data_IF_337280975659
#
_entry.id   IF_337280975659
#
_cell.length_a   1.000
_cell.length_b   1.000
_cell.length_c   1.000
_cell.angle_alpha   90.00
_cell.angle_beta   90.00
_cell.angle_gamma   90.00
#
_symmetry.space_group_name_H-M   'P 1'
#
loop_
_entity.id
_entity.type
_entity.pdbx_description
1 polymer ?
#
# COMPACT_ATOMS: atom_id res chain seq x y z
N UNK A 1 29.17 -8.36 2.79
CA UNK A 1 29.77 -9.92 2.45
C UNK A 1 28.41 -10.48 2.62
N UNK A 2 27.69 -11.69 1.69
CA UNK A 2 27.03 -11.77 2.18
C UNK A 2 27.08 -12.96 3.17
N UNK A 3 25.97 -13.26 4.11
CA UNK A 3 25.99 -14.21 5.25
C UNK A 3 25.33 -15.64 4.92
N UNK A 4 26.53 -16.96 4.62
CA UNK A 4 26.64 -18.02 4.42
C UNK A 4 25.77 -19.09 5.55
N UNK A 5 25.13 -19.58 4.79
CA UNK A 5 24.55 -20.56 6.42
C UNK A 5 25.56 -21.65 6.70
N UNK A 6 25.05 -22.41 7.32
CA UNK A 6 26.07 -23.78 8.11
C UNK A 6 26.62 -24.78 6.75
N UNK A 7 25.19 -24.78 5.89
CA UNK A 7 25.57 -25.38 4.74
C UNK A 7 26.46 -24.91 3.62
N UNK A 8 26.85 -23.82 3.31
CA UNK A 8 27.85 -22.90 2.62
C UNK A 8 26.74 -22.08 1.23
N UNK A 9 25.42 -22.28 1.95
CA UNK A 9 24.38 -21.95 0.83
C UNK A 9 24.46 -20.04 1.43
N UNK A 10 24.12 -19.09 0.23
CA UNK A 10 23.49 -17.85 0.38
C UNK A 10 22.52 -17.39 0.88
N UNK A 11 22.51 -17.01 2.16
CA UNK A 11 21.08 -16.99 2.78
C UNK A 11 20.53 -15.74 2.33
N UNK A 12 18.82 -15.72 2.50
CA UNK A 12 18.80 -14.83 1.99
C UNK A 12 18.05 -13.94 3.20
N UNK A 13 18.17 -12.41 2.88
CA UNK A 13 18.12 -11.58 4.39
C UNK A 13 16.79 -11.55 4.86
N UNK A 14 16.98 -11.72 6.29
CA UNK A 14 15.32 -11.79 6.67
C UNK A 14 14.66 -12.97 6.88
N UNK A 15 15.61 -13.93 6.34
CA UNK A 15 14.80 -15.53 6.51
C UNK A 15 15.41 -15.74 8.09
N UNK A 16 14.75 -16.90 8.99
CA UNK A 16 14.60 -17.30 9.98
C UNK A 16 16.04 -17.82 10.07
N UNK A 17 16.33 -18.61 9.04
CA UNK A 17 17.72 -19.49 8.89
C UNK A 17 18.97 -17.93 9.22
N UNK A 18 18.86 -16.75 8.35
CA UNK A 18 19.85 -15.76 8.41
C UNK A 18 19.48 -14.99 9.65
N UNK A 19 18.45 -15.04 10.50
CA UNK A 19 18.73 -14.29 11.34
C UNK A 19 19.35 -15.60 13.06
N UNK A 20 19.09 -16.72 12.52
CA UNK A 20 19.67 -17.65 12.96
C UNK A 20 21.46 -17.73 13.08
N UNK A 21 21.58 -16.99 12.15
CA UNK A 21 23.25 -16.91 11.63
C UNK A 21 23.63 -15.87 12.14
N UNK A 22 22.65 -14.92 12.31
CA UNK A 22 23.42 -13.38 13.06
C UNK A 22 23.62 -13.69 14.20
N UNK A 23 22.59 -14.60 14.73
CA UNK A 23 22.58 -14.89 16.38
C UNK A 23 23.43 -15.80 16.82
N UNK A 24 24.00 -16.87 16.02
CA UNK A 24 25.21 -17.40 16.80
C UNK A 24 26.30 -17.03 16.08
N UNK A 25 26.99 -15.79 15.45
CA UNK A 25 28.47 -15.73 14.83
C UNK A 25 28.83 -14.93 16.41
N UNK A 26 29.50 -14.46 16.34
CA UNK A 26 30.45 -13.22 16.91
C UNK A 26 30.93 -12.27 16.11
N UNK A 27 30.23 -12.33 15.04
CA UNK A 27 30.19 -11.32 13.80
C UNK A 27 29.41 -9.99 13.80
N UNK A 28 28.43 -9.97 15.09
CA UNK A 28 27.93 -8.24 15.28
C UNK A 28 28.29 -7.21 14.59
N UNK A 29 29.23 -7.27 14.36
CA UNK A 29 30.14 -6.12 13.66
C UNK A 29 29.84 -6.47 11.92
N UNK A 30 29.51 -7.23 11.63
CA UNK A 30 28.89 -7.18 10.11
C UNK A 30 27.41 -6.24 9.88
N UNK A 31 27.57 -5.48 8.83
CA UNK A 31 27.11 -4.06 8.41
C UNK A 31 25.18 -4.84 8.27
N UNK A 32 25.63 -6.14 7.54
CA UNK A 32 24.51 -6.78 7.18
C UNK A 32 22.97 -7.59 8.40
N UNK A 33 24.39 -7.81 9.34
CA UNK A 33 23.23 -8.24 10.83
C UNK A 33 22.90 -6.50 11.65
N UNK A 34 22.82 -5.80 11.52
CA UNK A 34 22.82 -4.56 12.52
C UNK A 34 21.15 -3.76 11.96
N UNK A 35 20.61 -3.92 12.99
CA UNK A 35 18.99 -3.11 12.80
C UNK A 35 19.32 -1.39 12.78
N UNK A 36 20.28 -1.10 12.72
CA UNK A 36 20.67 0.32 12.28
C UNK A 36 21.86 0.38 11.46
N UNK A 37 21.86 -0.12 10.73
CA UNK A 37 22.71 -0.22 9.49
C UNK A 37 23.59 1.18 8.76
N UNK A 38 22.73 1.90 9.13
CA UNK A 38 23.46 3.40 8.62
C UNK A 38 24.14 3.99 9.12
N UNK A 39 23.37 3.94 11.03
CA UNK A 39 23.95 4.48 12.13
C UNK A 39 25.31 3.94 12.52
N UNK A 40 25.36 2.58 12.38
CA UNK A 40 26.89 2.14 12.43
C UNK A 40 27.52 2.28 11.63
N UNK A 41 27.49 2.50 10.23
CA UNK A 41 28.61 3.06 9.70
C UNK A 41 29.03 4.13 9.89
N UNK A 42 27.98 5.17 10.97
CA UNK A 42 28.81 6.86 10.49
C UNK A 42 29.56 6.30 12.02
N UNK A 43 28.79 5.21 12.46
CA UNK A 43 30.07 5.03 13.52
C UNK A 43 30.84 4.62 13.77
N UNK A 44 31.54 3.34 12.50
CA UNK A 44 32.75 2.95 12.50
C UNK A 44 33.59 3.76 11.37
N UNK A 45 32.70 5.05 10.68
CA UNK A 45 33.48 5.85 10.08
C UNK A 45 34.03 6.98 10.64
N UNK A 46 33.82 6.49 12.03
CA UNK A 46 34.40 8.06 13.44
C UNK A 46 33.49 9.44 13.37
N UNK A 47 32.17 9.25 13.15
CA UNK A 47 31.13 10.19 12.95
C UNK A 47 30.10 9.71 14.15
N UNK A 48 30.49 9.61 15.15
CA UNK A 48 29.33 9.18 16.38
C UNK A 48 28.29 10.08 16.53
N UNK A 49 28.89 11.65 16.13
CA UNK A 49 27.46 12.09 16.84
C UNK A 49 26.11 12.24 15.68
N UNK A 50 26.62 11.95 14.26
CA UNK A 50 25.88 11.94 13.18
C UNK A 50 24.95 10.89 13.64
N UNK A 51 25.80 9.75 13.71
CA UNK A 51 24.89 8.04 13.93
C UNK A 51 23.89 8.40 15.43
N UNK A 52 24.21 9.08 15.91
CA UNK A 52 23.26 9.26 17.09
C UNK A 52 22.39 10.31 16.63
N UNK A 53 21.98 11.43 16.16
CA UNK A 53 21.45 12.27 15.17
C UNK A 53 20.63 11.14 14.48
N UNK A 54 20.83 10.64 13.76
CA UNK A 54 20.17 9.78 12.94
C UNK A 54 19.27 8.76 13.54
N UNK A 55 19.73 8.25 14.71
CA UNK A 55 19.06 7.29 15.50
C UNK A 55 17.93 7.89 15.76
N UNK A 56 18.37 8.89 16.67
CA UNK A 56 17.39 10.05 17.20
C UNK A 56 16.36 10.56 16.34
N UNK A 57 16.62 10.89 14.90
CA UNK A 57 15.71 11.01 13.72
C UNK A 57 14.76 9.64 13.32
N UNK A 58 15.61 8.66 12.92
CA UNK A 58 14.59 7.49 12.85
C UNK A 58 13.83 6.95 13.91
N UNK A 59 14.09 7.19 15.37
CA UNK A 59 13.15 7.07 16.58
C UNK A 59 11.73 7.64 16.16
N UNK A 60 11.97 8.83 15.79
CA UNK A 60 10.79 9.97 15.99
C UNK A 60 10.62 10.21 14.50
N UNK A 61 10.54 9.66 13.43
CA UNK A 61 10.31 9.33 11.89
C UNK A 61 9.13 8.42 11.91
N UNK A 62 9.73 7.07 12.22
CA UNK A 62 8.90 5.96 12.34
C UNK A 62 7.52 5.34 12.93
N UNK A 63 7.07 6.21 13.76
CA UNK A 63 5.91 5.64 14.25
C UNK A 63 5.12 6.71 13.29
N UNK A 64 5.53 7.78 13.02
CA UNK A 64 4.83 9.14 12.13
C UNK A 64 4.65 8.43 10.96
N UNK A 65 5.46 8.17 10.19
CA UNK A 65 4.99 6.58 8.84
C UNK A 65 4.24 5.52 9.36
N UNK A 66 4.39 5.07 10.48
CA UNK A 66 3.28 3.86 10.56
C UNK A 66 1.64 4.20 11.14
N UNK A 67 1.65 5.77 11.94
CA UNK A 67 0.66 6.34 11.71
C UNK A 67 -0.67 6.18 10.27
N UNK A 68 0.70 7.05 9.55
CA UNK A 68 -0.05 7.36 8.40
C UNK A 68 -0.18 5.98 7.56
N UNK A 69 0.21 5.06 7.72
CA UNK A 69 -0.04 3.69 6.70
C UNK A 69 -1.25 3.17 7.31
N UNK A 70 -1.63 3.06 9.03
CA UNK A 70 -2.81 2.84 9.44
C UNK A 70 -3.52 3.44 8.99
N UNK A 71 -4.00 5.00 8.69
CA UNK A 71 -4.98 5.82 8.44
C UNK A 71 -5.00 5.23 7.05
N UNK A 72 -4.15 5.05 6.11
CA UNK A 72 -4.14 5.05 4.75
C UNK A 72 -5.39 3.57 4.42
N UNK A 73 -5.16 2.70 5.37
CA UNK A 73 -5.62 1.52 5.11
C UNK A 73 -7.23 1.40 5.87
N UNK A 74 -7.17 2.06 7.08
CA UNK A 74 -8.52 2.14 7.38
C UNK A 74 -9.79 3.12 6.43
N UNK A 75 -8.89 4.05 5.30
CA UNK A 75 -9.53 4.57 4.20
C UNK A 75 -10.06 3.95 3.63
N UNK A 76 -9.02 3.05 2.83
CA UNK A 76 -9.36 2.71 1.89
C UNK A 76 -10.47 1.35 2.40
N UNK A 77 -10.43 0.69 3.68
CA UNK A 77 -11.39 -0.21 3.90
C UNK A 77 -13.15 0.18 3.99
N UNK A 78 -13.26 1.24 4.67
CA UNK A 78 -13.87 2.33 4.53
C UNK A 78 -14.82 2.66 3.44
N UNK A 79 -14.28 3.08 2.34
CA UNK A 79 -14.62 3.55 0.77
C UNK A 79 -14.94 2.06 -0.03
N UNK A 80 -14.25 1.04 0.46
CA UNK A 80 -14.82 -0.34 0.24
C UNK A 80 -16.41 -0.61 0.66
N UNK A 81 -16.27 -0.63 2.01
CA UNK A 81 -17.52 -0.99 2.95
C UNK A 81 -18.52 -0.11 2.42
N UNK A 82 -18.28 1.26 2.33
CA UNK A 82 -19.21 2.17 1.50
C UNK A 82 -19.90 2.13 0.00
N UNK A 83 -19.04 1.02 -0.58
CA UNK A 83 -18.83 0.81 -2.11
C UNK A 83 -19.66 -0.52 -2.34
N UNK A 84 -20.50 -1.19 -1.26
CA UNK A 84 -21.09 -2.58 -0.89
C UNK A 84 -20.18 -3.91 -1.33
N UNK A 85 -18.81 -3.35 -1.58
CA UNK A 85 -17.76 -4.78 -1.50
C UNK A 85 -17.71 -5.55 -0.19
N UNK A 86 -17.51 -4.88 0.48
CA UNK A 86 -17.52 -5.74 2.32
C UNK A 86 -19.12 -5.22 3.20
N UNK A 87 -18.96 -5.93 4.33
CA UNK A 87 -19.81 -5.80 5.33
C UNK A 87 -20.04 -4.24 6.15
N UNK A 88 -21.05 -4.18 6.04
CA UNK A 88 -21.54 -2.32 6.01
C UNK A 88 -20.97 -2.31 7.48
N UNK A 89 -21.04 -3.63 8.73
CA UNK A 89 -20.82 -2.91 9.52
C UNK A 89 -19.78 -2.27 10.07
N UNK A 90 -18.87 -2.93 9.00
CA UNK A 90 -17.30 -2.35 8.82
C UNK A 90 -17.16 -0.80 8.75
N UNK A 91 -18.41 -0.22 7.61
CA UNK A 91 -18.49 1.57 7.47
C UNK A 91 -18.53 1.87 8.68
N UNK A 92 -19.37 1.00 9.66
CA UNK A 92 -19.43 1.79 11.16
C UNK A 92 -19.02 3.39 11.42
N UNK A 93 -19.51 3.97 11.49
CA UNK A 93 -19.02 5.53 11.57
C UNK A 93 -19.42 6.13 13.22
N UNK A 94 -18.52 5.78 14.32
CA UNK A 94 -18.98 6.83 15.65
C UNK A 94 -19.55 7.87 15.17
N UNK A 95 -20.84 8.12 15.86
CA UNK A 95 -21.73 9.23 16.09
C UNK A 95 -21.37 10.39 16.24
N UNK A 96 -20.43 10.57 17.48
CA UNK A 96 -19.70 11.84 17.49
C UNK A 96 -18.41 12.15 16.95
N UNK A 97 -17.41 11.21 16.86
CA UNK A 97 -16.03 11.90 16.35
C UNK A 97 -16.32 11.31 14.34
N UNK A 98 -17.08 10.98 14.20
CA UNK A 98 -17.45 10.83 12.50
C UNK A 98 -15.93 9.84 11.93
N UNK A 99 -15.52 9.12 12.77
CA UNK A 99 -14.35 8.36 12.33
C UNK A 99 -14.39 6.80 12.54
N UNK A 100 -13.80 5.85 11.46
CA UNK A 100 -14.20 4.11 11.32
C UNK A 100 -13.57 3.88 12.72
N UNK A 101 -13.82 3.70 13.80
CA UNK A 101 -13.37 3.51 14.81
C UNK A 101 -13.32 1.55 15.05
N UNK A 102 -14.38 0.89 14.61
CA UNK A 102 -14.53 -0.26 14.18
C UNK A 102 -12.86 -1.12 13.62
N UNK A 103 -12.97 -0.61 12.24
CA UNK A 103 -11.83 -0.75 11.34
C UNK A 103 -10.40 -0.67 11.92
N UNK A 104 -10.72 0.56 12.63
CA UNK A 104 -9.06 1.28 13.03
C UNK A 104 -8.79 0.14 14.19
N UNK A 105 -9.28 -0.31 15.07
CA UNK A 105 -8.71 -1.09 16.24
C UNK A 105 -8.81 -2.63 15.75
N UNK A 106 -9.32 -3.01 14.71
CA UNK A 106 -9.61 -4.78 14.33
C UNK A 106 -8.15 -4.58 13.27
N UNK A 107 -7.92 -3.36 12.69
CA UNK A 107 -6.54 -3.38 12.01
C UNK A 107 -5.13 -3.05 12.60
N UNK A 108 -5.38 -2.86 13.39
CA UNK A 108 -4.40 -2.28 14.70
C UNK A 108 -4.21 -3.31 15.33
N UNK A 109 -4.76 -4.22 15.76
CA UNK A 109 -5.02 -5.48 16.67
C UNK A 109 -4.05 -6.80 15.65
N UNK A 110 -4.60 -6.67 14.21
CA UNK A 110 -4.25 -7.37 13.28
C UNK A 110 -2.58 -7.25 13.15
N UNK A 111 -2.51 -6.38 12.91
CA UNK A 111 -0.91 -5.23 12.71
C UNK A 111 -0.03 -5.73 13.72
N UNK A 112 -0.37 -5.29 14.79
CA UNK A 112 0.17 -5.67 16.12
C UNK A 112 0.56 -6.69 16.53
N UNK A 113 -0.30 -8.17 15.88
CA UNK A 113 -0.36 -9.40 16.38
C UNK A 113 1.13 -10.24 15.09
N UNK A 114 1.03 -9.87 13.81
CA UNK A 114 1.83 -9.36 12.74
C UNK A 114 3.15 -9.71 12.97
N UNK A 115 3.44 -8.03 13.36
CA UNK A 115 4.60 -7.55 13.61
C UNK A 115 5.01 -7.85 15.01
N UNK A 116 4.29 -9.23 15.86
CA UNK A 116 4.91 -9.57 17.18
C UNK A 116 5.63 -11.35 16.45
N UNK A 117 5.00 -11.71 15.38
CA UNK A 117 5.15 -12.99 14.99
C UNK A 117 5.89 -13.17 13.75
N UNK A 118 5.63 -12.31 12.67
CA UNK A 118 6.81 -12.30 11.57
C UNK A 118 7.80 -11.43 11.47
N UNK A 119 9.26 -11.96 11.09
CA UNK A 119 10.04 -11.41 10.82
C UNK A 119 10.30 -9.90 9.68
N UNK A 120 10.94 -8.67 10.46
CA UNK A 120 10.76 -7.88 9.28
C UNK A 120 10.96 -8.01 7.50
N UNK A 121 11.89 -8.24 7.64
CA UNK A 121 12.05 -8.89 6.07
C UNK A 121 11.14 -9.72 5.38
N UNK A 122 10.51 -10.68 5.72
CA UNK A 122 9.64 -11.47 5.20
C UNK A 122 8.74 -10.51 4.90
N UNK A 123 7.90 -9.70 6.03
CA UNK A 123 7.18 -8.75 5.76
C UNK A 123 7.13 -7.40 4.46
N UNK A 124 8.47 -7.36 4.41
CA UNK A 124 8.78 -6.23 3.61
C UNK A 124 9.04 -6.90 1.90
N UNK A 125 9.13 -8.06 1.78
CA UNK A 125 8.94 -8.37 0.84
C UNK A 125 7.67 -9.16 0.07
N UNK A 126 6.77 -9.64 1.16
CA UNK A 126 5.69 -9.68 0.56
C UNK A 126 4.59 -8.34 0.83
N UNK A 127 4.87 -7.06 1.58
CA UNK A 127 4.38 -5.81 1.40
C UNK A 127 5.00 -5.45 -0.47
N UNK A 128 6.05 -5.59 -0.48
CA UNK A 128 7.22 -5.52 -1.90
C UNK A 128 6.21 -6.03 -3.43
N UNK A 129 5.68 -7.11 -2.85
CA UNK A 129 5.36 -8.16 -4.11
C UNK A 129 3.49 -7.40 -3.75
N UNK A 130 3.22 -6.94 -2.99
CA UNK A 130 1.87 -6.25 -3.04
C UNK A 130 1.87 -4.51 -4.32
N UNK A 131 2.75 -3.81 -3.53
CA UNK A 131 2.92 -2.61 -4.12
C UNK A 131 3.58 -2.73 -5.71
N UNK A 132 4.35 -3.52 -6.01
CA UNK A 132 4.49 -4.06 -7.40
C UNK A 132 3.31 -4.47 -8.17
N UNK A 133 2.84 -5.17 -7.49
CA UNK A 133 0.97 -5.49 -8.49
C UNK A 133 0.31 -4.38 -8.45
N UNK A 134 0.16 -3.15 -7.79
CA UNK A 134 -0.61 -2.41 -7.51
C UNK A 134 -0.05 -0.53 -8.33
N UNK A 135 1.03 -1.09 -8.60
CA UNK A 135 2.37 -0.10 -9.69
C UNK A 135 1.65 -0.51 -11.15
N UNK A 136 1.60 -2.12 -11.04
CA UNK A 136 1.63 -2.81 -12.56
C UNK A 136 -0.03 -2.53 -12.94
N UNK A 137 -0.78 -2.55 -12.00
CA UNK A 137 -2.74 -2.13 -12.47
C UNK A 137 -2.37 -0.88 -12.20
N UNK A 138 -2.29 -0.12 -11.74
CA UNK A 138 -2.52 1.77 -12.26
C UNK A 138 -1.49 1.72 -13.36
N UNK A 139 -0.29 1.18 -13.62
CA UNK A 139 -0.03 1.68 -14.90
C UNK A 139 -0.64 1.28 -15.85
N UNK A 140 -1.36 0.13 -16.27
CA UNK A 140 -2.07 -0.44 -17.31
C UNK A 140 -3.91 -0.03 -16.78
N UNK A 141 -4.09 0.74 -15.64
CA UNK A 141 -5.61 1.78 -16.07
C UNK A 141 -5.17 3.05 -16.75
N UNK A 142 -4.04 3.45 -16.66
CA UNK A 142 -3.85 4.68 -17.24
C UNK A 142 -3.74 4.65 -18.27
N UNK A 143 -3.51 3.72 -19.11
CA UNK A 143 -3.27 3.24 -20.55
C UNK A 143 -4.74 2.81 -21.13
N UNK A 144 -5.48 2.24 -20.21
CA UNK A 144 -6.73 1.90 -20.38
C UNK A 144 -7.42 3.12 -20.74
N UNK A 145 -7.43 3.78 -19.53
CA UNK A 145 -7.97 5.13 -19.87
C UNK A 145 -7.84 6.18 -20.58
N UNK A 146 -6.41 6.14 -21.26
CA UNK A 146 -6.23 6.98 -22.37
C UNK A 146 -6.84 6.49 -23.75
N UNK A 147 -7.35 4.99 -24.08
CA UNK A 147 -8.19 4.86 -24.76
C UNK A 147 -9.70 4.54 -24.81
N UNK A 148 -10.16 4.56 -23.73
CA UNK A 148 -11.27 4.82 -23.35
C UNK A 148 -12.15 5.99 -23.05
N UNK A 149 -11.24 7.24 -22.21
CA UNK A 149 -12.13 7.87 -21.68
C UNK A 149 -10.72 9.50 -22.77
N UNK A 150 -10.48 9.79 -23.98
CA UNK A 150 -9.62 10.45 -24.25
C UNK A 150 -9.70 11.70 -23.86
N UNK A 151 -11.31 12.27 -23.90
CA UNK A 151 -11.71 13.85 -23.85
C UNK A 151 -11.90 14.16 -22.44
N UNK A 152 -11.27 13.37 -21.29
CA UNK A 152 -11.44 13.65 -20.00
C UNK A 152 -10.75 15.03 -19.38
N UNK A 153 -11.00 16.01 -19.03
CA UNK A 153 -9.95 16.83 -19.08
C UNK A 153 -8.89 16.67 -17.31
N UNK A 154 -8.17 16.65 -17.90
CA UNK A 154 -6.71 16.27 -16.89
C UNK A 154 -5.80 17.56 -16.46
N UNK A 155 -6.15 17.88 -15.45
CA UNK A 155 -4.39 19.08 -14.58
C UNK A 155 -3.55 18.32 -15.28
N UNK A 156 -3.15 17.28 -15.09
CA UNK A 156 -1.88 17.21 -15.19
C UNK A 156 -1.45 15.45 -16.48
N UNK A 157 -0.94 15.69 -17.23
CA UNK A 157 -0.99 14.81 -18.34
C UNK A 157 0.86 14.21 -18.63
N UNK A 158 0.77 13.32 -18.84
CA UNK A 158 1.93 12.54 -18.60
C UNK A 158 2.69 12.55 -19.85
N UNK A 159 3.74 13.33 -20.20
CA UNK A 159 4.27 13.97 -21.54
C UNK A 159 4.28 12.77 -22.86
N UNK A 160 4.97 11.60 -22.05
CA UNK A 160 5.03 10.55 -22.76
C UNK A 160 4.49 8.97 -22.33
N UNK A 161 3.31 8.79 -22.31
CA UNK A 161 2.33 7.63 -21.40
C UNK A 161 2.93 6.36 -22.05
N UNK A 162 2.87 6.60 -23.83
CA UNK A 162 3.05 5.26 -24.51
C UNK A 162 4.61 4.60 -24.22
N UNK A 163 5.37 5.38 -23.93
CA UNK A 163 6.32 4.77 -23.52
C UNK A 163 7.06 4.63 -21.98
N UNK A 164 6.50 5.77 -21.17
CA UNK A 164 6.42 5.27 -19.78
C UNK A 164 5.72 4.29 -18.72
N UNK A 165 4.74 4.18 -18.96
CA UNK A 165 4.01 3.03 -18.69
C UNK A 165 4.11 1.47 -19.16
N UNK A 166 4.70 1.41 -20.40
CA UNK A 166 5.45 -0.13 -20.64
C UNK A 166 6.23 -0.05 -19.94
N UNK A 167 7.74 0.50 -19.73
CA UNK A 167 8.86 1.14 -19.03
C UNK A 167 8.46 0.53 -17.67
N UNK A 168 7.28 0.66 -16.88
CA UNK A 168 6.97 0.81 -15.69
C UNK A 168 5.95 -0.69 -15.51
N UNK A 169 6.00 -0.89 -16.24
CA UNK A 169 5.19 -2.00 -16.24
C UNK A 169 6.20 -3.43 -16.63
N UNK A 170 7.09 -3.63 -17.42
CA UNK A 170 8.60 -4.19 -17.59
C UNK A 170 9.11 -3.87 -16.36
N UNK A 171 9.14 -2.87 -15.73
CA UNK A 171 10.21 -2.43 -14.62
C UNK A 171 9.78 -3.59 -12.97
N UNK A 172 8.11 -3.26 -13.25
CA UNK A 172 7.59 -4.23 -12.11
C UNK A 172 7.55 -5.28 -12.16
N UNK A 173 7.40 -5.89 -13.21
CA UNK A 173 7.29 -7.39 -13.42
C UNK A 173 8.36 -7.67 -13.22
N UNK A 174 9.82 -7.29 -13.87
CA UNK A 174 10.96 -7.76 -13.94
C UNK A 174 11.44 -7.93 -12.15
N UNK A 175 11.31 -6.65 -11.18
CA UNK A 175 11.27 -6.79 -9.96
C UNK A 175 10.60 -7.70 -9.07
N UNK A 176 9.14 -7.91 -9.99
CA UNK A 176 8.23 -8.89 -9.32
C UNK A 176 8.41 -10.23 -9.44
N UNK A 177 9.43 -10.97 -10.53
CA UNK A 177 10.23 -11.90 -10.88
C UNK A 177 11.13 -12.44 -9.96
N UNK A 178 12.09 -11.24 -9.56
CA UNK A 178 12.83 -11.34 -8.86
C UNK A 178 12.85 -11.55 -7.05
N UNK A 179 11.33 -11.29 -7.02
CA UNK A 179 11.04 -11.59 -5.32
C UNK A 179 11.31 -13.26 -4.85
N UNK A 180 11.44 -13.28 -3.89
CA UNK A 180 11.16 -14.81 -3.56
C UNK A 180 9.79 -15.57 -3.66
N UNK A 181 9.71 -16.71 -3.97
CA UNK A 181 8.70 -17.77 -4.22
C UNK A 181 7.15 -17.79 -2.96
N UNK A 182 8.01 -17.42 -1.95
CA UNK A 182 6.88 -17.51 -0.85
C UNK A 182 5.76 -15.89 -0.56
N UNK A 183 6.79 -14.84 -1.14
CA UNK A 183 6.12 -13.58 -1.29
C UNK A 183 4.92 -13.62 -2.59
N UNK A 184 5.52 -13.98 -3.65
CA UNK A 184 5.06 -13.74 -5.26
C UNK A 184 3.84 -14.90 -4.84
N UNK A 185 3.87 -16.33 -4.31
CA UNK A 185 2.54 -16.85 -4.20
C UNK A 185 1.41 -16.56 -2.89
N UNK A 186 2.00 -15.20 -2.21
CA UNK A 186 0.91 -14.88 -0.78
C UNK A 186 -0.10 -13.87 -2.04
N UNK A 187 -0.02 -13.20 -3.22
CA UNK A 187 -0.73 -12.49 -3.97
C UNK A 187 -1.67 -13.38 -4.82
N UNK A 188 -1.46 -14.48 -5.55
CA UNK A 188 -2.59 -14.93 -5.82
C UNK A 188 -3.38 -15.83 -4.97
N UNK A 189 -2.93 -16.22 -3.41
CA UNK A 189 -3.68 -16.63 -2.52
C UNK A 189 -4.45 -15.87 -2.03
N UNK A 190 -4.23 -14.64 -1.80
CA UNK A 190 -4.83 -13.63 -0.93
C UNK A 190 -6.25 -13.08 -2.30
N UNK A 191 -5.50 -12.56 -3.28
CA UNK A 191 -6.19 -12.26 -4.78
C UNK A 191 -7.56 -13.33 -4.87
N UNK A 192 -7.36 -14.92 -4.83
CA UNK A 192 -8.67 -15.59 -4.65
C UNK A 192 -8.77 -15.90 -3.72
N UNK A 193 -8.59 -15.32 -2.53
CA UNK A 193 -9.83 -15.37 -1.45
C UNK A 193 -10.01 -13.83 -1.68
N UNK A 194 -9.97 -13.05 -1.68
CA UNK A 194 -10.53 -11.80 -2.26
C UNK A 194 -11.24 -11.60 -3.25
N UNK A 195 -11.41 -12.56 -4.19
CA UNK A 195 -12.25 -12.92 -5.41
C UNK A 195 -13.72 -13.96 -4.89
N UNK A 196 -13.15 -15.16 -4.06
CA UNK A 196 -14.10 -15.72 -3.52
C UNK A 196 -14.95 -15.14 -2.48
N UNK A 197 -14.61 -14.18 -1.63
CA UNK A 197 -15.42 -12.82 -0.79
C UNK A 197 -16.25 -12.18 -1.79
N UNK A 198 -15.30 -11.95 -2.66
CA UNK A 198 -16.19 -10.24 -4.06
C UNK A 198 -17.28 -11.84 -4.56
N UNK A 199 -17.14 -12.63 -5.16
CA UNK A 199 -18.03 -13.59 -5.45
C UNK A 199 -18.88 -13.99 -5.03
N UNK A 200 -19.03 -14.11 -3.41
CA UNK A 200 -20.06 -15.00 -2.41
C UNK A 200 -20.64 -13.59 -1.83
N UNK A 201 -20.07 -12.70 -1.83
CA UNK A 201 -20.84 -11.42 -0.94
C UNK A 201 -21.04 -10.44 -1.84
N UNK A 202 -19.94 -10.02 -2.54
CA UNK A 202 -19.63 -8.00 -3.10
C UNK A 202 -20.80 -8.71 -4.45
N UNK A 203 -20.68 -9.31 -5.50
CA UNK A 203 -21.15 -9.55 -6.44
C UNK A 203 -22.95 -9.69 -6.20
N UNK A 204 -23.02 -9.58 -5.15
CA UNK A 204 -24.67 -9.80 -4.66
C UNK A 204 -25.29 -8.17 -3.99
N UNK A 205 -24.45 -7.85 -3.57
CA UNK A 205 -24.67 -6.21 -2.60
C UNK A 205 -24.06 -5.14 -3.70
N UNK A 206 -22.53 -5.57 -4.26
CA UNK A 206 -21.96 -4.48 -4.78
C UNK A 206 -23.43 -3.26 -5.59
N UNK A 207 -23.18 -2.11 -5.11
CA UNK A 207 -23.91 -0.68 -5.75
C UNK A 207 -23.78 -0.07 -7.24
N UNK A 208 -22.46 -0.81 -7.97
CA UNK A 208 -22.26 -0.91 -9.40
C UNK A 208 -22.44 -2.30 -9.93
N UNK A 209 -22.70 -3.35 -9.57
CA UNK A 209 -23.76 -4.43 -10.18
C UNK A 209 -25.15 -4.11 -10.10
N UNK A 210 -25.78 -3.34 -9.26
CA UNK A 210 -27.19 -3.14 -9.62
C UNK A 210 -27.79 -1.48 -10.23
N UNK A 211 -26.43 -0.97 -10.79
CA UNK A 211 -27.08 -0.06 -11.72
C UNK A 211 -27.46 1.37 -10.82
N UNK A 212 -27.16 1.48 -9.18
CA UNK A 212 -27.54 2.81 -8.66
C UNK A 212 -26.45 3.57 -9.17
N UNK A 213 -25.97 4.45 -10.02
CA UNK A 213 -24.87 5.41 -10.37
C UNK A 213 -25.95 6.81 -9.42
N UNK A 214 -27.05 6.50 -8.50
CA UNK A 214 -27.50 8.18 -7.99
C UNK A 214 -27.28 7.94 -6.87
N UNK A 215 -25.97 6.92 -5.63
CA UNK A 215 -25.43 7.38 -4.70
C UNK A 215 -23.76 7.74 -4.99
N UNK A 216 -23.40 8.71 -5.60
CA UNK A 216 -21.92 8.86 -5.66
C UNK A 216 -22.24 10.65 -4.97
N UNK A 217 -21.98 10.78 -3.74
CA UNK A 217 -22.65 11.79 -3.14
C UNK A 217 -20.83 12.97 -3.44
N UNK A 218 -20.00 12.69 -4.13
CA UNK A 218 -19.68 14.01 -4.85
C UNK A 218 -20.62 14.97 -5.57
N UNK A 219 -21.85 14.71 -6.01
CA UNK A 219 -22.76 15.90 -6.19
C UNK A 219 -23.94 15.96 -5.23
N UNK A 220 -23.82 15.55 -3.70
CA UNK A 220 -24.54 15.80 -3.11
C UNK A 220 -24.58 17.16 -2.54
N UNK A 221 -25.38 17.88 -1.88
CA UNK A 221 -25.43 19.34 -1.40
C UNK A 221 -24.71 19.48 -0.17
N UNK A 222 -24.59 18.34 0.71
CA UNK A 222 -23.98 18.42 1.77
C UNK A 222 -22.14 17.58 1.68
N UNK A 223 -21.84 17.87 0.51
CA UNK A 223 -20.83 17.60 0.17
C UNK A 223 -19.88 18.48 0.87
N UNK A 224 -18.93 18.27 1.51
CA UNK A 224 -17.86 19.43 2.04
C UNK A 224 -16.99 19.67 0.75
N UNK A 225 -17.38 21.34 0.39
CA UNK A 225 -16.65 21.53 -0.71
C UNK A 225 -15.58 21.10 -1.41
N UNK A 226 -15.55 20.58 -2.20
CA UNK A 226 -14.34 20.07 -3.09
C UNK A 226 -13.21 21.57 -2.83
N UNK A 227 -12.02 21.28 -2.53
CA UNK A 227 -11.03 22.57 -2.47
C UNK A 227 -10.47 22.65 -4.04
N UNK A 228 -11.14 22.50 -4.51
CA UNK A 228 -10.81 22.29 -6.21
C UNK A 228 -11.68 22.84 -6.87
N UNK A 229 -10.95 24.45 -7.50
CA UNK A 229 -12.07 25.65 -8.45
C UNK A 229 -12.86 24.72 -9.14
N UNK A 230 -14.17 24.95 -9.59
CA UNK A 230 -14.56 24.48 -11.06
C UNK A 230 -13.42 24.74 -12.13
N UNK A 231 -13.28 23.91 -12.69
CA UNK A 231 -12.69 24.17 -14.18
C UNK A 231 -13.07 25.23 -15.13
N UNK A 232 -12.49 26.02 -15.60
CA UNK A 232 -13.23 26.80 -16.50
C UNK A 232 -14.18 26.05 -17.78
N UNK A 233 -15.01 26.07 -17.96
CA UNK A 233 -16.15 25.84 -18.63
C UNK A 233 -16.42 24.14 -18.70
N UNK A 234 -16.19 24.15 -17.45
CA UNK A 234 -17.24 22.61 -16.75
C UNK A 234 -18.65 22.80 -16.62
N UNK A 235 -19.35 22.65 -16.46
CA UNK A 235 -20.46 22.84 -16.08
C UNK A 235 -20.51 22.59 -14.24
N UNK A 236 -21.35 23.45 -13.69
CA UNK A 236 -21.04 23.30 -12.12
C UNK A 236 -21.90 22.15 -12.04
N UNK A 237 -21.36 21.62 -10.67
CA UNK A 237 -22.05 20.36 -10.50
C UNK A 237 -23.85 20.50 -10.19
N UNK A 238 -24.63 19.62 -10.45
CA UNK A 238 -25.99 19.87 -10.77
C UNK A 238 -26.68 20.90 -11.51
N UNK A 239 -26.07 21.32 -12.08
CA UNK A 239 -26.71 22.76 -13.42
C UNK A 239 -27.40 21.42 -14.26
N UNK A 240 -28.31 22.43 -15.14
CA UNK A 240 -29.38 21.78 -16.01
C UNK A 240 -28.78 21.24 -16.89
N UNK A 241 -27.62 21.47 -17.93
CA UNK A 241 -26.68 21.44 -18.52
C UNK A 241 -26.21 20.06 -18.66
N UNK A 242 -25.53 19.64 -17.44
CA UNK A 242 -25.41 18.68 -16.75
C UNK A 242 -26.45 16.88 -16.77
N UNK A 243 -27.42 17.50 -16.95
CA UNK A 243 -28.64 16.71 -16.54
C UNK A 243 -29.22 16.48 -18.26
N UNK A 244 -28.62 16.95 -19.47
CA UNK A 244 -29.07 16.70 -20.94
C UNK A 244 -28.06 16.17 -21.25
#
# INVERSE_FOLDING_TARGET
>A
QPVVGAAGEAVQPGSAAFQAACNLASDAVRLVCSNEALAHVLRQVNFPLAGYLLGLAANLALPSVILMMIYGQTRIFFVMARDGLLPEKLAAIHPKWKTPHIVTIATGIFVALAAAFFPVGQLADISNSGTLFAFFMVAIAVMVLRVKDPNRPRPFKTPVIWLVAPIALAGCAFLYFNLPLESILVLPIWGTLGLVIYFAYGYRKSHVGRGLRGEVHELDEDAPATGVAPMPGAPAPGSPEERS
#
